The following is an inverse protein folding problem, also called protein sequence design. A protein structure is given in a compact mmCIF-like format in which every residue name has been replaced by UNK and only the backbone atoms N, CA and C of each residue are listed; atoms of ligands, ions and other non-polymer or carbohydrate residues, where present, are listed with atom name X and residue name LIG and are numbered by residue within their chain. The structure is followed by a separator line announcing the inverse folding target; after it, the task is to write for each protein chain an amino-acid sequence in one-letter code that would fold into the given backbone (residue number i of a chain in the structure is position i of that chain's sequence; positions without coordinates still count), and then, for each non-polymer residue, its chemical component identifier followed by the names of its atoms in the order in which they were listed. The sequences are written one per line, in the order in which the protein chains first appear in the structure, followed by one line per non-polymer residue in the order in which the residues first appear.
data_IF_436588592878
#
_entry.id   IF_436588592878
#
_cell.length_a   1.000
_cell.length_b   1.000
_cell.length_c   1.000
_cell.angle_alpha   90.00
_cell.angle_beta   90.00
_cell.angle_gamma   90.00
#
_symmetry.space_group_name_H-M   'P 1'
#
loop_
_entity.id
_entity.type
_entity.pdbx_description
1 polymer ?
#
# COMPACT_ATOMS: atom_id res chain seq x y z
N UNK A 1 34.89 -30.10 -13.74
CA UNK A 1 33.71 -29.65 -14.01
C UNK A 1 33.92 -28.38 -13.60
N UNK A 2 33.90 -27.06 -14.35
CA UNK A 2 33.80 -25.81 -13.65
C UNK A 2 32.32 -25.82 -13.04
N UNK A 3 32.01 -25.74 -12.07
CA UNK A 3 30.38 -25.31 -11.23
C UNK A 3 30.20 -23.84 -12.00
N UNK A 4 29.24 -24.03 -12.16
CA UNK A 4 28.91 -22.33 -12.10
C UNK A 4 29.09 -21.64 -11.61
N UNK A 5 29.40 -19.98 -11.25
CA UNK A 5 29.55 -19.38 -10.48
C UNK A 5 28.04 -19.43 -9.45
N UNK A 6 28.46 -18.92 -7.82
CA UNK A 6 26.99 -18.75 -7.30
C UNK A 6 26.04 -18.16 -7.75
N UNK A 7 24.78 -17.85 -7.86
CA UNK A 7 23.68 -16.91 -8.35
C UNK A 7 24.21 -15.58 -7.45
N UNK A 8 24.39 -14.10 -7.50
CA UNK A 8 23.92 -13.01 -7.44
C UNK A 8 22.89 -12.72 -6.78
N UNK A 9 22.57 -11.67 -5.92
CA UNK A 9 21.67 -11.11 -5.25
C UNK A 9 21.45 -10.17 -6.61
N UNK A 10 19.88 -10.26 -7.26
CA UNK A 10 19.53 -9.54 -8.62
C UNK A 10 19.61 -8.21 -8.40
N UNK A 11 19.71 -6.60 -9.13
CA UNK A 11 19.89 -5.85 -9.36
C UNK A 11 18.27 -5.10 -8.00
N UNK A 12 18.79 -4.30 -7.10
CA UNK A 12 16.75 -3.84 -6.42
C UNK A 12 17.05 -2.36 -6.83
N UNK A 13 15.82 -2.07 -6.78
CA UNK A 13 15.53 -0.50 -6.68
C UNK A 13 14.04 0.11 -5.64
N UNK A 14 14.92 -0.09 -4.71
CA UNK A 14 14.15 0.04 -3.22
C UNK A 14 13.82 1.69 -3.00
N UNK A 15 12.18 1.51 -2.48
CA UNK A 15 11.55 2.53 -2.71
C UNK A 15 12.32 3.84 -1.91
N UNK A 16 12.08 4.97 -1.66
CA UNK A 16 12.38 6.23 -1.21
C UNK A 16 11.87 5.95 0.28
N UNK A 17 12.72 6.16 1.46
CA UNK A 17 12.37 6.63 2.60
C UNK A 17 11.94 7.55 2.93
N UNK A 18 10.89 7.62 4.25
CA UNK A 18 10.73 8.88 5.36
C UNK A 18 11.76 9.28 6.14
N UNK A 19 12.06 10.37 6.38
CA UNK A 19 12.90 10.44 7.82
C UNK A 19 12.16 10.52 8.75
N UNK A 20 13.31 10.51 10.01
CA UNK A 20 12.58 10.43 11.27
C UNK A 20 11.79 12.20 11.57
N UNK A 21 12.07 13.06 11.17
CA UNK A 21 11.90 14.72 11.18
C UNK A 21 10.43 14.82 10.25
N UNK A 22 10.65 14.29 8.99
CA UNK A 22 9.43 14.09 8.50
C UNK A 22 8.42 13.21 8.35
N UNK A 23 8.46 12.13 9.34
CA UNK A 23 7.78 10.82 9.80
C UNK A 23 7.10 11.78 10.85
N UNK A 24 7.69 12.62 11.98
CA UNK A 24 7.21 12.98 13.18
C UNK A 24 6.48 14.23 12.38
N UNK A 25 6.49 14.94 11.41
CA UNK A 25 6.04 16.15 10.98
C UNK A 25 4.31 15.14 10.16
N UNK A 26 4.87 14.40 9.74
CA UNK A 26 3.30 13.07 9.32
C UNK A 26 2.46 13.10 10.34
N UNK A 27 2.98 12.85 11.80
CA UNK A 27 2.01 12.78 12.80
C UNK A 27 1.35 13.58 13.27
N UNK A 28 2.44 14.81 13.32
CA UNK A 28 1.71 16.52 13.66
C UNK A 28 0.64 16.71 12.86
N UNK A 29 0.39 16.21 11.62
CA UNK A 29 -0.69 16.73 10.55
C UNK A 29 -1.48 15.79 10.94
N UNK A 30 -1.52 14.78 10.94
CA UNK A 30 -2.95 13.49 11.54
C UNK A 30 -3.23 13.93 13.03
N UNK A 31 -2.81 14.35 13.89
CA UNK A 31 -3.53 14.92 15.18
C UNK A 31 -4.10 16.65 14.87
N UNK A 32 -3.46 17.09 13.86
CA UNK A 32 -4.49 18.19 13.30
C UNK A 32 -5.41 17.95 12.44
N UNK A 33 -5.55 17.48 11.89
CA UNK A 33 -6.48 16.18 11.11
C UNK A 33 -7.67 16.12 11.89
N UNK A 34 -7.31 15.58 13.14
CA UNK A 34 -8.12 15.01 14.12
C UNK A 34 -8.58 15.75 14.38
N UNK A 35 -8.26 16.68 15.17
CA UNK A 35 -8.76 17.77 16.09
C UNK A 35 -9.60 18.49 15.52
N UNK A 36 -9.41 19.04 13.72
CA UNK A 36 -10.47 19.42 13.02
C UNK A 36 -11.97 19.11 12.73
N UNK A 37 -11.73 17.19 13.08
CA UNK A 37 -13.12 16.67 13.27
C UNK A 37 -13.77 16.12 14.40
N UNK A 38 -12.78 15.87 15.44
CA UNK A 38 -13.55 15.72 16.65
C UNK A 38 -13.82 16.85 17.63
N UNK A 39 -14.49 16.90 18.38
CA UNK A 39 -14.96 17.66 19.25
C UNK A 39 -15.20 17.12 21.17
N UNK A 40 -14.47 17.88 21.56
CA UNK A 40 -14.76 17.63 23.28
C UNK A 40 -14.73 15.84 23.68
N UNK A 41 -15.21 15.26 23.92
CA UNK A 41 -15.52 13.88 24.39
C UNK A 41 -15.61 12.56 23.20
N UNK A 42 -15.84 13.39 21.74
CA UNK A 42 -16.12 12.23 20.32
C UNK A 42 -15.34 11.29 20.44
N UNK A 43 -14.13 11.70 20.75
CA UNK A 43 -13.04 10.91 20.87
C UNK A 43 -13.32 9.58 21.30
N UNK A 44 -13.99 9.58 22.38
CA UNK A 44 -14.03 8.38 23.81
C UNK A 44 -14.76 7.89 23.08
N UNK A 45 -16.11 7.98 22.42
CA UNK A 45 -17.07 7.38 21.98
C UNK A 45 -17.22 6.62 20.99
N UNK A 46 -17.49 5.35 20.78
CA UNK A 46 -17.35 4.87 19.18
C UNK A 46 -18.98 4.31 19.40
N UNK A 47 -19.79 4.45 17.91
CA UNK A 47 -21.15 4.23 18.03
C UNK A 47 -21.51 2.62 16.78
N UNK A 48 -22.19 1.73 16.65
CA UNK A 48 -21.94 0.80 15.96
C UNK A 48 -23.35 0.56 14.77
N UNK A 49 -23.09 0.13 13.90
CA UNK A 49 -24.35 -0.21 13.18
C UNK A 49 -24.58 0.71 11.61
N UNK A 50 -25.75 0.67 11.16
CA UNK A 50 -26.02 0.99 10.16
C UNK A 50 -27.21 2.74 10.69
N UNK A 51 -26.40 3.86 10.80
CA UNK A 51 -27.63 4.57 11.45
C UNK A 51 -28.14 5.70 10.36
N UNK A 52 -29.51 6.17 11.05
CA UNK A 52 -30.53 6.52 8.88
C UNK A 52 -29.08 7.69 8.84
N UNK A 53 -29.37 8.05 7.65
CA UNK A 53 -28.41 9.28 6.95
C UNK A 53 -27.26 9.03 6.20
N UNK A 54 -26.69 8.70 7.26
CA UNK A 54 -24.92 8.36 6.99
C UNK A 54 -25.12 6.47 6.27
N UNK A 55 -25.95 5.99 7.01
CA UNK A 55 -25.39 4.47 6.25
C UNK A 55 -24.53 3.53 6.91
N UNK A 56 -23.52 4.21 8.27
CA UNK A 56 -22.51 3.81 8.46
C UNK A 56 -22.30 4.38 10.13
N UNK A 57 -21.34 3.72 10.96
CA UNK A 57 -21.12 4.41 12.06
C UNK A 57 -20.75 6.12 12.33
N UNK A 58 -21.05 6.61 12.80
CA UNK A 58 -20.99 8.53 12.90
C UNK A 58 -19.26 8.47 13.41
N UNK A 59 -18.93 7.44 14.08
CA UNK A 59 -17.50 8.07 14.52
C UNK A 59 -16.81 7.44 13.38
N UNK A 60 -17.33 6.38 12.34
CA UNK A 60 -16.01 5.63 11.41
C UNK A 60 -16.71 7.21 10.13
N UNK A 61 -17.45 7.69 9.98
CA UNK A 61 -17.33 8.58 8.90
C UNK A 61 -16.74 10.05 9.61
N UNK A 62 -16.23 9.96 10.88
CA UNK A 62 -15.11 10.95 10.99
C UNK A 62 -13.77 10.87 10.91
N UNK A 63 -13.94 9.75 11.07
CA UNK A 63 -12.39 9.14 10.86
C UNK A 63 -11.87 8.91 9.06
N UNK A 64 -13.25 8.84 9.03
CA UNK A 64 -12.87 8.79 7.25
C UNK A 64 -12.47 10.08 6.71
N UNK A 65 -13.60 10.99 7.43
CA UNK A 65 -12.96 12.75 6.90
C UNK A 65 -11.57 12.94 7.59
N UNK A 66 -11.52 13.02 8.82
CA UNK A 66 -9.68 12.79 9.02
C UNK A 66 -8.65 12.06 7.66
N UNK A 67 -9.29 11.33 7.92
CA UNK A 67 -7.76 10.45 7.03
C UNK A 67 -8.34 11.23 5.38
N UNK A 68 -9.11 11.66 4.62
CA UNK A 68 -9.64 12.26 3.87
C UNK A 68 -8.60 13.35 3.55
N UNK A 69 -8.68 14.28 4.76
CA UNK A 69 -7.73 15.65 5.34
C UNK A 69 -6.36 15.23 5.67
N UNK A 70 -5.93 14.41 5.97
CA UNK A 70 -4.60 13.80 6.40
C UNK A 70 -4.42 13.57 4.81
N UNK A 71 -4.62 12.69 3.94
CA UNK A 71 -4.06 12.40 3.01
C UNK A 71 -4.48 13.52 1.72
N UNK A 72 -5.07 14.87 2.14
CA UNK A 72 -4.91 15.67 0.81
C UNK A 72 -6.30 15.19 -0.34
N UNK A 73 -7.36 14.41 0.24
CA UNK A 73 -8.07 13.40 -0.57
C UNK A 73 -9.39 14.52 -0.62
N UNK A 74 -10.83 14.04 -1.47
CA UNK A 74 -11.39 14.85 -1.50
C UNK A 74 -12.74 13.82 -0.85
N UNK A 75 -12.14 12.66 -0.55
CA UNK A 75 -13.30 11.83 0.19
C UNK A 75 -12.08 10.52 1.05
N UNK A 76 -12.90 9.61 1.68
CA UNK A 76 -12.27 7.88 1.67
C UNK A 76 -13.08 7.44 2.72
N UNK A 77 -13.03 6.21 2.63
CA UNK A 77 -13.64 4.80 2.64
C UNK A 77 -12.83 4.00 3.79
N UNK A 78 -13.62 3.68 4.66
CA UNK A 78 -13.02 2.44 5.51
C UNK A 78 -14.06 1.07 5.01
N UNK A 79 -13.37 0.28 5.22
CA UNK A 79 -13.44 -1.23 4.33
C UNK A 79 -12.99 -2.59 4.16
N UNK A 80 -14.16 -3.40 4.88
CA UNK A 80 -13.96 -4.94 5.07
C UNK A 80 -12.83 -5.31 4.28
N UNK A 81 -12.16 -6.70 5.06
CA UNK A 81 -11.42 -7.60 3.65
C UNK A 81 -9.64 -6.63 3.97
N UNK A 82 -9.04 -5.72 4.84
CA UNK A 82 -7.83 -5.08 4.74
C UNK A 82 -7.68 -4.35 3.38
N UNK A 83 -6.47 -5.13 3.16
CA UNK A 83 -6.06 -4.34 1.61
C UNK A 83 -6.65 -5.01 0.19
N UNK A 84 -6.76 -6.28 0.48
CA UNK A 84 -7.87 -7.12 -0.53
C UNK A 84 -9.07 -5.98 -0.94
N UNK A 85 -9.50 -6.21 -0.06
CA UNK A 85 -10.90 -5.55 0.31
C UNK A 85 -11.03 -3.94 0.28
N UNK A 86 -10.08 -2.94 0.24
CA UNK A 86 -9.86 -1.45 -0.69
C UNK A 86 -10.27 -2.06 -2.19
N UNK A 87 -8.86 -2.62 -2.36
CA UNK A 87 -8.51 -2.91 -3.82
C UNK A 87 -9.78 -3.16 -4.42
N UNK A 88 -10.36 -4.30 -4.26
CA UNK A 88 -11.73 -5.01 -4.54
C UNK A 88 -12.71 -3.81 -4.29
N UNK A 89 -12.99 -3.67 -3.89
CA UNK A 89 -13.92 -2.08 -3.65
C UNK A 89 -13.74 -1.16 -4.33
N UNK A 90 -12.27 -0.66 -4.49
CA UNK A 90 -12.52 0.35 -5.57
C UNK A 90 -12.59 0.18 -7.18
N UNK A 91 -11.63 -0.87 -7.62
CA UNK A 91 -11.93 -1.80 -9.01
C UNK A 91 -13.34 -2.10 -9.08
N UNK A 92 -14.65 -2.54 -8.30
CA UNK A 92 -15.52 -2.69 -8.24
C UNK A 92 -16.83 -1.08 -8.72
N UNK A 93 -15.88 -0.68 -8.09
CA UNK A 93 -17.04 1.31 -8.04
C UNK A 93 -16.74 1.72 -9.56
N UNK A 94 -15.73 1.24 -10.06
CA UNK A 94 -15.38 2.08 -11.63
C UNK A 94 -14.68 1.12 -12.67
N UNK A 95 -15.20 -0.13 -12.51
CA UNK A 95 -14.65 -1.14 -13.80
C UNK A 95 -15.88 -2.16 -13.74
N UNK A 96 -15.81 -2.91 -14.72
CA UNK A 96 -17.17 -3.75 -15.18
C UNK A 96 -16.90 -4.79 -16.23
N UNK A 97 -17.26 -5.69 -16.29
CA UNK A 97 -16.88 -6.80 -17.10
C UNK A 97 -17.05 -6.49 -18.51
N UNK A 98 -15.82 -6.69 -19.20
CA UNK A 98 -15.44 -6.30 -20.65
C UNK A 98 -14.72 -5.18 -20.56
N UNK A 99 -14.57 -4.12 -19.22
CA UNK A 99 -13.52 -3.02 -19.40
C UNK A 99 -12.39 -3.34 -19.75
N UNK A 100 -11.92 -2.47 -20.10
CA UNK A 100 -10.01 -2.35 -20.33
C UNK A 100 -9.28 -1.71 -19.24
N UNK A 101 -8.70 -2.43 -18.59
CA UNK A 101 -7.38 -2.01 -17.46
C UNK A 101 -5.90 -2.23 -17.80
N UNK A 102 -5.74 -0.91 -17.99
CA UNK A 102 -3.94 -0.87 -18.03
C UNK A 102 -3.03 -1.04 -17.06
N UNK A 103 -2.42 -1.83 -16.96
CA UNK A 103 -1.31 -2.90 -15.38
C UNK A 103 -0.33 -3.04 -16.13
N UNK A 104 1.03 -2.79 -15.12
CA UNK A 104 2.47 -3.00 -15.07
C UNK A 104 2.61 -4.30 -15.63
N UNK A 105 3.59 -5.08 -16.49
CA UNK A 105 3.62 -5.99 -16.97
C UNK A 105 4.76 -6.80 -16.00
N UNK A 106 3.90 -7.11 -15.22
CA UNK A 106 4.68 -8.46 -13.58
C UNK A 106 3.55 -8.86 -13.31
N UNK A 107 3.89 -10.25 -12.40
CA UNK A 107 3.08 -10.49 -11.69
C UNK A 107 2.11 -9.98 -11.17
N UNK A 108 1.10 -10.01 -10.65
CA UNK A 108 -0.10 -9.47 -10.55
C UNK A 108 -0.50 -10.09 -9.04
N UNK A 109 -0.69 -9.27 -7.91
CA UNK A 109 -0.66 -9.58 -6.58
C UNK A 109 -1.78 -10.43 -6.38
N UNK A 110 -1.60 -12.03 -6.28
CA UNK A 110 -2.47 -12.85 -6.14
C UNK A 110 -4.16 -12.85 -5.88
N UNK A 111 -4.34 -11.87 -4.71
CA UNK A 111 -5.75 -11.68 -4.42
C UNK A 111 -6.35 -10.56 -5.19
N UNK A 112 -5.33 -9.21 -5.67
CA UNK A 112 -5.87 -9.12 -6.72
C UNK A 112 -6.02 -9.39 -8.39
N UNK A 113 -5.39 -10.36 -8.43
CA UNK A 113 -5.56 -11.22 -10.01
C UNK A 113 -7.24 -12.11 -9.46
N UNK A 114 -7.50 -12.35 -8.25
CA UNK A 114 -8.79 -13.35 -8.35
C UNK A 114 -9.73 -12.04 -8.21
N UNK A 115 -10.11 -10.80 -7.83
CA UNK A 115 -10.42 -9.75 -7.98
C UNK A 115 -10.87 -9.24 -9.48
N UNK A 116 -9.68 -8.82 -10.46
CA UNK A 116 -9.71 -8.77 -11.24
C UNK A 116 -10.51 -10.02 -12.16
N UNK A 117 -9.99 -11.06 -12.02
CA UNK A 117 -11.13 -12.24 -12.57
C UNK A 117 -12.56 -12.75 -12.33
N UNK A 118 -12.71 -11.82 -11.04
CA UNK A 118 -14.18 -12.18 -10.69
C UNK A 118 -15.04 -11.08 -11.76
N UNK A 119 -14.39 -9.78 -11.38
CA UNK A 119 -14.88 -8.62 -11.97
C UNK A 119 -15.16 -8.96 -13.47
N UNK A 120 -14.45 -9.73 -14.14
CA UNK A 120 -14.07 -9.93 -15.18
C UNK A 120 -14.14 -8.77 -16.48
N UNK A 121 -12.78 -8.26 -15.88
CA UNK A 121 -12.08 -7.21 -16.68
C UNK A 121 -11.02 -7.09 -17.47
N UNK A 122 -10.60 -6.67 -18.75
CA UNK A 122 -10.12 -7.20 -19.88
C UNK A 122 -8.40 -6.34 -19.18
N UNK A 123 -7.25 -7.15 -18.67
CA UNK A 123 -6.44 -6.26 -18.20
C UNK A 123 -5.15 -6.55 -19.35
N UNK A 124 -4.48 -5.49 -19.82
CA UNK A 124 -3.40 -5.07 -20.73
C UNK A 124 -2.48 -4.75 -19.91
N UNK A 125 -1.14 -5.73 -20.55
CA UNK A 125 0.03 -5.26 -19.98
C UNK A 125 0.76 -4.28 -20.67
N UNK A 126 1.63 -3.04 -20.23
CA UNK A 126 2.60 -2.09 -20.57
C UNK A 126 3.69 -2.35 -19.67
N UNK A 127 4.79 -2.02 -20.08
CA UNK A 127 6.58 -2.11 -19.06
C UNK A 127 6.12 -0.46 -18.65
N UNK A 128 5.98 -0.34 -17.50
CA UNK A 128 6.25 1.04 -16.57
C UNK A 128 7.69 1.39 -16.57
N UNK A 129 8.48 0.46 -16.42
CA UNK A 129 10.16 0.66 -16.25
C UNK A 129 10.24 1.36 -17.76
N UNK A 130 9.29 1.32 -18.77
CA UNK A 130 10.00 1.46 -20.19
C UNK A 130 8.73 2.92 -20.63
N UNK A 131 9.01 4.00 -20.37
CA UNK A 131 8.34 5.20 -20.44
C UNK A 131 7.87 4.75 -22.33
N UNK A 132 8.42 4.42 -22.99
CA UNK A 132 8.30 4.54 -24.03
C UNK A 132 6.98 3.56 -24.96
N UNK A 133 6.99 2.09 -24.06
CA UNK A 133 5.77 1.29 -24.04
C UNK A 133 4.70 1.87 -23.04
N UNK A 134 4.84 2.51 -22.10
CA UNK A 134 3.90 3.74 -21.64
C UNK A 134 2.80 4.14 -22.46
N UNK A 135 3.64 5.13 -22.68
CA UNK A 135 3.14 6.07 -23.76
C UNK A 135 2.44 5.22 -24.57
N UNK A 136 3.17 4.83 -25.32
CA UNK A 136 2.21 3.71 -26.66
C UNK A 136 0.94 2.81 -26.61
N UNK A 137 1.19 2.74 -25.35
CA UNK A 137 -0.27 2.14 -24.12
C UNK A 137 -1.45 2.87 -24.49
N UNK A 138 -0.82 4.38 -23.50
CA UNK A 138 -1.78 5.57 -23.43
C UNK A 138 -1.93 6.07 -24.69
N UNK A 139 -1.26 5.74 -25.93
CA UNK A 139 -1.80 6.81 -27.38
C UNK A 139 -2.62 5.43 -27.74
N UNK A 140 -3.06 4.77 -27.02
CA UNK A 140 -4.64 3.54 -27.89
C UNK A 140 -5.76 4.29 -27.85
N UNK A 141 -5.94 5.53 -26.64
CA UNK A 141 -6.79 5.80 -26.21
C UNK A 141 -8.21 4.92 -25.97
N UNK A 142 -7.21 3.67 -25.19
CA UNK A 142 -8.29 2.50 -24.99
C UNK A 142 -8.73 2.19 -23.32
N UNK A 143 -7.92 2.84 -23.32
CA UNK A 143 -7.82 2.68 -21.29
C UNK A 143 -8.48 4.34 -21.01
N UNK A 144 -9.47 3.73 -19.88
CA UNK A 144 -10.11 4.67 -18.84
C UNK A 144 -9.71 4.45 -17.49
N UNK A 145 -8.70 3.12 -17.07
CA UNK A 145 -8.22 3.04 -15.47
C UNK A 145 -7.05 2.73 -15.81
N UNK A 146 -6.18 2.35 -15.06
CA UNK A 146 -4.83 1.90 -14.75
C UNK A 146 -5.19 1.82 -13.41
N UNK A 147 -4.01 0.31 -13.14
CA UNK A 147 -4.09 -0.22 -11.77
C UNK A 147 -2.57 -0.02 -11.54
N UNK A 148 -2.22 0.52 -10.44
CA UNK A 148 -0.80 0.70 -10.52
C UNK A 148 -0.22 0.12 -8.99
N UNK A 149 0.45 -0.64 -8.84
CA UNK A 149 1.26 -0.86 -7.43
C UNK A 149 2.58 -0.02 -7.11
N UNK A 150 2.06 0.11 -6.34
CA UNK A 150 3.30 1.13 -5.15
C UNK A 150 4.45 0.20 -5.27
N UNK A 151 3.79 -0.80 -4.72
CA UNK A 151 4.78 -1.60 -4.03
C UNK A 151 5.23 -2.84 -5.07
N UNK A 152 6.02 -2.31 -6.16
CA UNK A 152 6.42 -2.80 -7.16
C UNK A 152 6.79 -4.85 -7.12
N UNK A 153 6.39 -5.55 -7.64
CA UNK A 153 6.27 -7.26 -7.79
C UNK A 153 7.39 -7.81 -7.91
N UNK A 154 8.09 -7.33 -8.85
CA UNK A 154 9.43 -7.71 -8.93
C UNK A 154 10.81 -7.10 -8.41
N UNK A 155 11.58 -7.25 -8.30
CA UNK A 155 13.16 -6.88 -7.45
C UNK A 155 13.62 -5.70 -8.34
N UNK A 156 13.64 -6.31 -9.41
CA UNK A 156 14.10 -5.43 -10.41
C UNK A 156 13.34 -4.07 -11.38
N UNK A 157 12.23 -4.36 -11.02
CA UNK A 157 11.09 -3.09 -11.64
C UNK A 157 11.77 -2.10 -10.72
N UNK A 158 11.41 -0.59 -11.60
CA UNK A 158 12.40 0.43 -10.99
C UNK A 158 11.26 1.76 -11.49
N UNK A 159 10.37 1.66 -11.97
CA UNK A 159 9.28 2.87 -12.00
C UNK A 159 8.79 3.95 -11.16
N UNK A 160 8.86 4.85 -11.59
CA UNK A 160 8.52 6.08 -10.28
C UNK A 160 6.87 6.27 -10.73
N UNK A 161 6.35 5.77 -9.63
CA UNK A 161 4.50 6.00 -9.48
C UNK A 161 3.80 7.25 -9.50
N UNK A 162 4.95 8.33 -9.39
CA UNK A 162 4.90 9.31 -9.52
C UNK A 162 4.81 10.25 -11.14
N UNK A 163 5.48 9.58 -12.03
CA UNK A 163 5.83 9.53 -13.38
C UNK A 163 4.61 8.81 -13.88
N UNK A 164 4.44 7.37 -14.06
CA UNK A 164 3.23 6.82 -14.34
C UNK A 164 1.91 7.05 -13.88
N UNK A 165 1.34 7.93 -12.56
CA UNK A 165 0.07 8.77 -12.02
C UNK A 165 0.11 9.85 -13.28
N UNK A 166 1.47 10.31 -13.36
CA UNK A 166 1.28 12.16 -14.67
C UNK A 166 1.05 11.62 -15.76
N UNK A 167 1.76 10.51 -16.14
CA UNK A 167 1.42 9.91 -17.97
C UNK A 167 0.03 9.38 -18.03
N UNK A 168 -0.22 8.51 -17.01
CA UNK A 168 -1.76 8.24 -17.09
C UNK A 168 -3.09 9.44 -17.33
N UNK A 169 -2.63 10.84 -16.12
CA UNK A 169 -3.57 11.70 -16.27
C UNK A 169 -3.42 12.25 -17.58
N UNK A 170 -1.59 12.46 -17.74
CA UNK A 170 -2.35 13.26 -19.51
C UNK A 170 -2.76 12.74 -20.51
N UNK A 171 -3.19 11.78 -20.62
CA UNK A 171 -3.81 10.83 -21.04
C UNK A 171 -5.08 10.48 -20.99
N UNK A 172 -5.84 11.41 -20.57
CA UNK A 172 -7.08 11.62 -19.62
C UNK A 172 -7.14 9.45 -19.16
N UNK A 173 -6.37 9.06 -18.92
CA UNK A 173 -6.75 7.41 -17.93
C UNK A 173 -6.40 7.81 -16.27
N UNK A 174 -7.77 7.67 -15.49
CA UNK A 174 -7.69 7.67 -14.08
C UNK A 174 -6.85 6.49 -13.47
N UNK A 175 -6.56 6.75 -12.23
CA UNK A 175 -5.43 5.85 -11.59
C UNK A 175 -6.09 5.12 -10.49
N UNK A 176 -6.13 3.57 -10.27
CA UNK A 176 -5.83 3.54 -8.76
C UNK A 176 -4.88 3.03 -8.58
N UNK A 177 -4.40 3.30 -7.42
CA UNK A 177 -2.66 2.57 -6.88
C UNK A 177 -2.96 2.05 -5.30
N UNK A 178 -2.40 0.94 -5.39
CA UNK A 178 -1.97 -0.15 -4.35
C UNK A 178 -0.85 0.33 -4.11
N UNK A 179 -1.06 0.86 -2.18
CA UNK A 179 -0.56 1.56 -1.92
C UNK A 179 0.06 0.90 -0.41
N UNK A 180 -0.42 -0.75 -0.49
CA UNK A 180 0.31 -1.77 0.56
C UNK A 180 1.71 -1.74 0.74
N UNK A 181 2.20 -1.60 2.25
CA UNK A 181 3.73 -1.59 2.57
C UNK A 181 4.33 0.14 2.12
N UNK A 182 3.60 0.97 0.92
CA UNK A 182 4.05 2.28 0.76
C UNK A 182 4.37 3.59 1.32
N UNK A 183 2.18 3.46 1.64
CA UNK A 183 1.66 3.99 2.82
C UNK A 183 2.16 4.50 3.88
N UNK A 184 2.47 5.48 3.87
CA UNK A 184 3.25 6.23 5.49
C UNK A 184 4.89 5.60 5.32
N UNK A 185 5.45 4.80 4.62
CA UNK A 185 6.88 4.41 4.72
C UNK A 185 7.34 5.36 3.43
N UNK A 186 6.69 5.62 2.51
CA UNK A 186 7.13 6.41 1.64
C UNK A 186 6.59 8.39 1.72
N UNK A 187 7.69 8.57 1.07
CA UNK A 187 7.31 10.17 0.76
C UNK A 187 5.96 11.07 0.43
N UNK A 188 4.96 10.09 -0.34
CA UNK A 188 3.90 10.33 -0.41
C UNK A 188 2.77 9.04 -1.12
N UNK A 189 1.62 8.37 -0.31
CA UNK A 189 0.89 7.68 -1.04
C UNK A 189 0.40 7.96 -2.89
N UNK A 190 -0.10 7.05 -3.22
CA UNK A 190 -0.72 7.29 -4.75
C UNK A 190 -1.45 8.56 -4.64
N UNK A 191 -2.79 8.99 -4.00
CA UNK A 191 -3.51 9.92 -3.76
C UNK A 191 -2.49 11.35 -3.55
N UNK A 192 -1.71 11.42 -2.59
CA UNK A 192 -0.98 12.71 -2.64
C UNK A 192 0.17 12.63 -3.90
N UNK A 193 0.23 11.74 -4.65
CA UNK A 193 0.96 11.84 -5.88
C UNK A 193 0.23 12.33 -7.43
N UNK A 194 -1.10 12.60 -6.67
CA UNK A 194 -2.34 12.55 -7.84
C UNK A 194 -3.20 11.61 -8.68
N UNK A 195 -2.99 10.08 -7.89
CA UNK A 195 -3.83 9.21 -8.58
C UNK A 195 -5.14 9.75 -7.94
N UNK A 196 -6.02 8.71 -8.52
CA UNK A 196 -7.47 8.95 -8.43
C UNK A 196 -8.56 8.58 -6.69
N UNK A 197 -7.24 7.43 -6.82
CA UNK A 197 -7.30 6.28 -5.64
C UNK A 197 -6.35 5.95 -5.17
N UNK A 198 -5.91 6.32 -3.43
CA UNK A 198 -5.11 5.06 -3.09
C UNK A 198 -6.15 3.63 -2.12
N UNK A 199 -5.54 2.40 -2.18
CA UNK A 199 -5.68 1.77 -1.48
C UNK A 199 -4.93 1.05 -0.75
N UNK A 200 -5.12 0.39 0.47
CA UNK A 200 -4.44 -0.38 1.27
C UNK A 200 -4.89 -1.04 2.57
N UNK A 201 -3.92 -1.73 3.21
CA UNK A 201 -4.56 -2.24 4.04
C UNK A 201 -3.88 -1.38 5.30
N UNK A 202 -4.76 -1.51 6.81
CA UNK A 202 -4.62 -0.78 8.18
C UNK A 202 -4.12 -1.51 8.91
N UNK A 203 -4.44 -3.05 8.60
CA UNK A 203 -4.22 -3.77 9.72
C UNK A 203 -2.55 -4.04 9.72
N UNK A 204 -1.85 -3.56 8.29
CA UNK A 204 -0.77 -3.80 7.67
C UNK A 204 0.60 -2.13 8.53
N UNK A 205 -0.50 -1.08 9.11
CA UNK A 205 0.10 -0.23 9.59
C UNK A 205 -0.48 -0.22 11.23
N UNK A 206 -0.40 -1.44 11.95
CA UNK A 206 -0.77 -1.43 13.40
C UNK A 206 -1.84 -1.09 13.64
N UNK A 207 -3.26 -1.18 12.98
CA UNK A 207 -4.37 -0.90 12.80
C UNK A 207 -5.50 -2.39 13.16
N UNK A 208 -6.73 -2.29 13.18
CA UNK A 208 -7.38 -3.21 13.64
C UNK A 208 -7.23 -4.64 12.19
N UNK A 209 -7.07 -5.47 12.53
CA UNK A 209 -7.69 -6.68 11.62
C UNK A 209 -9.02 -6.59 10.56
N UNK A 210 -8.52 -6.96 9.49
CA UNK A 210 -9.34 -6.93 7.99
C UNK A 210 -10.07 -5.51 8.29
N UNK A 211 -9.13 -4.66 8.89
CA UNK A 211 -9.61 -2.87 7.76
C UNK A 211 -8.66 -2.76 6.51
N UNK A 212 -9.70 -1.85 5.86
CA UNK A 212 -8.78 -1.18 4.60
C UNK A 212 -9.23 -0.08 4.22
N UNK A 213 -8.35 0.63 3.27
CA UNK A 213 -8.96 2.13 3.60
C UNK A 213 -8.97 2.26 1.60
N UNK A 214 -10.04 3.42 1.37
CA UNK A 214 -9.76 3.87 -0.10
C UNK A 214 -10.04 5.27 0.07
N UNK A 215 -8.96 5.67 -0.54
CA UNK A 215 -9.22 7.45 -0.20
C UNK A 215 -8.79 8.41 -1.08
N UNK A 216 -9.54 9.24 -1.54
CA UNK A 216 -9.35 9.12 -3.28
C UNK A 216 -10.38 10.44 -3.75
N UNK A 217 -10.91 10.21 -4.74
CA UNK A 217 -11.55 11.27 -5.27
C UNK A 217 -13.19 11.28 -4.80
N UNK A 218 -13.95 12.01 -4.70
CA UNK A 218 -15.48 11.61 -4.10
C UNK A 218 -16.51 11.05 -5.10
N UNK A 219 -16.43 10.79 -6.29
CA UNK A 219 -17.04 9.96 -7.08
C UNK A 219 -16.74 8.65 -7.13
N UNK A 220 -15.77 7.93 -7.23
CA UNK A 220 -15.02 6.66 -6.93
C UNK A 220 -15.54 6.45 -5.26
N UNK A 221 -14.75 7.14 -4.24
CA UNK A 221 -15.23 6.79 -3.12
C UNK A 221 -16.93 6.62 -2.71
N UNK A 222 -17.44 7.41 -3.61
CA UNK A 222 -19.06 7.89 -3.35
C UNK A 222 -19.42 6.36 -3.97
N UNK A 223 -18.79 5.75 -5.00
CA UNK A 223 -19.11 4.01 -5.53
C UNK A 223 -18.44 2.91 -4.38
N UNK A 224 -17.70 3.37 -3.83
CA UNK A 224 -17.44 2.12 -2.84
C UNK A 224 -18.59 2.23 -1.98
N UNK A 225 -19.14 3.21 -1.29
CA UNK A 225 -20.38 3.45 -0.28
C UNK A 225 -21.26 2.60 -0.61
N UNK A 226 -21.74 3.29 -1.92
CA UNK A 226 -22.93 2.61 -2.43
C UNK A 226 -23.35 1.08 -2.65
N UNK A 227 -22.18 0.58 -3.25
CA UNK A 227 -21.58 -0.89 -3.21
C UNK A 227 -21.83 -1.41 -1.70
N UNK A 228 -21.43 -1.18 -0.91
CA UNK A 228 -21.14 -1.43 0.53
C UNK A 228 -22.29 -0.72 1.55
N UNK A 229 -23.35 -1.28 1.50
CA UNK A 229 -24.48 -0.59 1.70
C UNK A 229 -25.23 -1.73 3.33
N UNK A 230 -24.55 -2.93 3.29
CA UNK A 230 -24.74 -3.42 4.07
C UNK A 230 -24.54 -3.40 5.92
N UNK A 231 -25.34 -3.68 6.69
CA UNK A 231 -24.38 -3.03 8.09
C UNK A 231 -23.37 -4.66 8.27
N UNK A 232 -23.03 -5.83 7.66
CA UNK A 232 -21.86 -6.46 7.75
C UNK A 232 -20.46 -6.24 7.00
N UNK A 233 -20.95 -4.82 6.25
CA UNK A 233 -19.90 -4.68 5.07
C UNK A 233 -19.27 -3.56 5.92
N UNK A 234 -20.14 -2.60 7.16
CA UNK A 234 -19.60 -1.36 7.63
C UNK A 234 -17.95 -1.62 8.79
N UNK A 235 -17.54 -0.75 8.87
CA UNK A 235 -16.51 -0.80 9.77
C UNK A 235 -17.07 -0.29 10.90
N UNK A 236 -16.94 -0.75 11.88
CA UNK A 236 -17.32 -0.09 13.48
C UNK A 236 -17.03 0.65 13.93
N UNK A 237 -16.95 1.69 14.71
CA UNK A 237 -16.62 3.16 15.13
C UNK A 237 -14.95 2.64 16.49
N UNK A 238 -15.30 1.63 16.74
CA UNK A 238 -14.31 0.86 17.39
C UNK A 238 -12.79 0.77 16.33
N UNK A 239 -13.19 0.02 15.66
CA UNK A 239 -12.15 -0.20 14.67
C UNK A 239 -11.73 0.93 14.08
N UNK A 240 -13.08 1.62 13.70
CA UNK A 240 -12.43 3.08 12.79
C UNK A 240 -11.12 4.04 13.76
N UNK A 241 -11.46 4.44 15.19
CA UNK A 241 -10.68 4.67 16.07
C UNK A 241 -9.60 4.21 16.64
N UNK A 242 -9.19 2.62 16.68
CA UNK A 242 -8.23 1.48 16.75
C UNK A 242 -7.57 2.00 15.25
N UNK A 243 -7.85 2.05 14.28
CA UNK A 243 -7.36 2.46 13.09
C UNK A 243 -6.81 4.24 13.46
N UNK A 244 -7.04 5.05 13.81
CA UNK A 244 -6.63 6.35 13.74
C UNK A 244 -5.77 6.10 14.46
N UNK A 245 -5.71 5.36 16.12
CA UNK A 245 -4.82 5.40 17.19
C UNK A 245 -3.41 5.04 16.38
N UNK A 246 -3.34 3.97 15.69
CA UNK A 246 -2.16 3.29 15.20
C UNK A 246 -1.76 4.25 14.26
N UNK A 247 -1.97 4.83 13.54
CA UNK A 247 -1.45 5.69 12.59
C UNK A 247 -0.53 7.07 13.32
N UNK A 248 -0.93 7.73 14.69
CA UNK A 248 -0.44 8.26 15.35
C UNK A 248 1.15 7.83 15.49
N UNK A 249 1.47 7.01 15.88
CA UNK A 249 2.68 6.32 15.59
C UNK A 249 3.40 5.57 15.00
N UNK A 250 3.04 4.86 13.66
CA UNK A 250 3.55 4.36 12.05
C UNK A 250 3.91 4.85 11.63
N UNK A 251 4.25 6.09 11.34
CA UNK A 251 5.03 6.91 10.10
C UNK A 251 6.25 6.76 11.19
N UNK A 252 6.55 6.81 12.46
CA UNK A 252 7.61 7.29 13.17
C UNK A 252 8.50 5.84 13.16
N UNK A 253 8.06 4.83 13.23
CA UNK A 253 7.88 3.54 13.50
C UNK A 253 8.87 3.06 12.19
N UNK A 254 8.41 3.39 11.20
CA UNK A 254 8.92 2.78 9.52
C UNK A 254 10.05 3.73 9.31
N UNK A 255 9.69 4.92 9.76
CA UNK A 255 11.48 5.30 9.73
C UNK A 255 12.70 5.28 10.34
N UNK A 256 11.93 4.58 11.86
CA UNK A 256 13.45 4.01 12.63
C UNK A 256 13.48 2.66 11.83
N UNK A 257 12.43 1.65 11.47
CA UNK A 257 12.38 0.67 10.57
C UNK A 257 13.90 0.32 9.30
N UNK A 258 13.34 1.44 8.83
CA UNK A 258 14.28 2.37 7.54
C UNK A 258 15.31 2.45 7.45
N UNK A 259 15.93 2.72 8.93
CA UNK A 259 16.78 3.71 9.19
C UNK A 259 17.83 2.61 9.94
N UNK A 260 17.30 1.75 10.61
CA UNK A 260 17.96 0.12 10.96
C UNK A 260 18.12 -0.31 9.82
N UNK A 261 17.51 -0.75 9.22
CA UNK A 261 17.60 -1.46 7.89
C UNK A 261 18.46 -1.34 6.99
N UNK A 262 18.54 -0.09 6.70
CA UNK A 262 20.04 0.99 6.24
C UNK A 262 21.38 0.50 6.85
N UNK A 263 21.70 0.53 8.32
CA UNK A 263 22.31 0.52 8.69
C UNK A 263 22.64 -1.15 8.80
N UNK A 264 22.00 -1.90 9.16
CA UNK A 264 22.09 -3.76 9.51
C UNK A 264 22.91 -3.79 7.52
N UNK A 265 22.17 -3.32 6.70
CA UNK A 265 22.81 -3.65 5.68
C UNK A 265 24.22 -3.14 5.17
N UNK A 266 24.48 -1.86 5.90
CA UNK A 266 25.90 -1.74 5.82
C UNK A 266 26.90 -2.59 6.66
N UNK A 267 26.51 -2.74 7.53
CA UNK A 267 27.19 -3.53 8.67
C UNK A 267 27.37 -5.20 7.92
N UNK A 268 26.33 -5.49 7.81
CA UNK A 268 26.66 -6.99 6.80
C UNK A 268 27.82 -6.83 5.73
N UNK A 269 27.29 -5.72 4.84
CA UNK A 269 28.18 -5.50 3.46
C UNK A 269 29.93 -5.29 3.81
N UNK A 270 30.08 -4.61 4.90
CA UNK A 270 31.50 -4.32 5.59
C UNK A 270 31.98 -5.68 6.17
N UNK A 271 31.43 -6.72 6.17
CA UNK A 271 31.69 -8.71 6.93
C UNK A 271 31.56 -8.72 8.15
N UNK A 272 30.93 -7.86 8.95
CA UNK A 272 29.86 -7.90 10.83
C UNK A 272 30.13 -9.26 10.90
N UNK A 273 29.13 -10.22 10.06
CA UNK A 273 28.93 -11.43 9.99
C UNK A 273 29.43 -12.27 9.50
N UNK A 274 30.02 -13.70 9.69
CA UNK A 274 30.93 -14.63 8.61
C UNK A 274 29.62 -15.10 7.88
N UNK A 275 29.78 -15.72 7.13
CA UNK A 275 29.07 -16.75 5.99
C UNK A 275 27.81 -15.76 5.26
N UNK A 276 27.87 -14.29 5.57
CA UNK A 276 27.21 -13.43 4.68
C UNK A 276 28.26 -12.98 3.43
N UNK A 277 27.54 -13.62 2.07
CA UNK A 277 28.59 -13.01 0.85
C UNK A 277 27.85 -11.84 0.34
N UNK A 278 26.55 -11.47 0.61
CA UNK A 278 26.04 -10.51 -0.49
C UNK A 278 24.80 -9.79 0.55
N UNK A 279 24.35 -8.68 0.61
CA UNK A 279 23.57 -7.94 0.86
C UNK A 279 22.66 -7.62 0.42
N UNK A 280 21.68 -6.81 -0.12
CA UNK A 280 20.83 -5.70 -0.56
C UNK A 280 19.22 -5.46 0.19
N UNK A 281 19.92 -3.55 0.32
CA UNK A 281 18.42 -3.55 0.53
C UNK A 281 17.07 -4.15 -0.63
N UNK A 282 15.92 -4.40 -0.87
CA UNK A 282 14.72 -4.53 -1.81
C UNK A 282 13.21 -4.02 -1.41
N UNK A 283 12.83 -3.94 -1.71
CA UNK A 283 10.89 -3.91 -1.65
C UNK A 283 10.45 -5.54 -2.00
N UNK A 284 10.37 -6.46 -1.73
CA UNK A 284 9.92 -7.81 -1.97
C UNK A 284 8.39 -7.41 -1.21
N UNK A 285 7.85 -7.16 -1.97
CA UNK A 285 6.61 -6.46 -1.07
C UNK A 285 7.07 -5.55 -0.05
N UNK A 286 7.11 -5.70 1.47
CA UNK A 286 7.56 -4.24 2.22
C UNK A 286 9.14 -4.37 2.19
N UNK A 287 9.41 -3.21 2.66
CA UNK A 287 10.88 -2.97 2.42
C UNK A 287 11.74 -4.15 3.65
N UNK A 288 12.83 -4.33 2.73
CA UNK A 288 13.55 -5.70 3.79
C UNK A 288 14.95 -6.03 3.04
N UNK A 289 15.85 -6.62 3.86
CA UNK A 289 17.35 -7.18 3.01
C UNK A 289 16.97 -8.61 3.07
N UNK A 290 17.43 -8.59 1.60
CA UNK A 290 18.14 -9.45 0.92
C UNK A 290 19.13 -10.14 1.42
N UNK A 291 19.48 -11.11 2.09
CA UNK A 291 20.74 -11.83 2.43
C UNK A 291 21.05 -13.00 1.79
N UNK A 292 22.61 -12.74 0.55
CA UNK A 292 22.79 -14.69 0.18
C UNK A 292 23.81 -14.75 1.11
N UNK A 293 23.22 -15.81 1.68
CA UNK A 293 25.00 -16.96 2.61
C UNK A 293 26.07 -17.65 1.72
N UNK A 294 27.09 -17.44 2.36
CA UNK A 294 28.07 -18.40 1.02
C UNK A 294 28.20 -19.87 1.27
N UNK A 295 27.06 -20.31 2.12
CA UNK A 295 26.75 -21.95 2.33
C UNK A 295 25.44 -22.25 1.79
N UNK A 296 24.52 -22.99 1.05
CA UNK A 296 23.33 -22.76 1.17
C UNK A 296 22.08 -23.46 2.20
N UNK A 297 22.37 -22.74 3.25
CA UNK A 297 21.95 -23.28 3.83
C UNK A 297 20.90 -22.35 4.85
N UNK A 298 19.75 -21.44 3.97
CA UNK A 298 19.27 -20.52 3.65
C UNK A 298 17.66 -21.05 4.18
N UNK A 299 17.24 -22.47 4.23
CA UNK A 299 16.06 -23.11 3.70
C UNK A 299 16.30 -23.53 6.05
N UNK A 300 17.39 -23.37 6.83
CA UNK A 300 17.37 -23.31 8.01
C UNK A 300 17.13 -22.52 8.98
N UNK A 301 17.55 -21.54 8.50
CA UNK A 301 17.87 -19.93 8.67
C UNK A 301 16.47 -19.58 9.52
N UNK A 302 15.18 -19.56 9.44
CA UNK A 302 14.29 -19.37 10.18
C UNK A 302 13.68 -20.01 11.28
N UNK A 303 14.16 -21.48 11.09
CA UNK A 303 14.21 -21.81 12.42
C UNK A 303 15.19 -21.68 13.68
N UNK A 304 16.28 -21.73 13.19
CA UNK A 304 17.10 -20.98 13.92
C UNK A 304 17.49 -19.77 14.63
N UNK A 305 16.64 -18.61 13.87
CA UNK A 305 16.83 -17.37 14.05
C UNK A 305 15.07 -17.14 14.73
N UNK A 306 14.48 -17.92 14.90
CA UNK A 306 13.49 -18.23 16.06
C UNK A 306 13.62 -18.20 17.08
N UNK A 307 14.66 -19.45 17.66
CA UNK A 307 15.14 -19.98 18.60
C UNK A 307 15.68 -18.26 19.59
N UNK A 308 16.20 -17.33 18.67
CA UNK A 308 16.56 -15.74 18.94
C UNK A 308 15.86 -15.13 19.47
N UNK A 309 14.23 -15.40 19.28
CA UNK A 309 13.09 -14.63 18.99
C UNK A 309 12.56 -13.69 17.60
N UNK A 310 13.26 -13.89 16.57
CA UNK A 310 12.97 -14.18 15.04
C UNK A 310 11.25 -14.69 14.83
N UNK A 311 10.40 -13.75 14.08
CA UNK A 311 9.10 -14.31 13.65
C UNK A 311 9.54 -15.51 12.43
N UNK A 312 8.53 -16.78 13.06
CA UNK A 312 8.94 -17.73 11.56
C UNK A 312 8.26 -17.51 10.80
N UNK A 313 7.31 -16.72 10.67
CA UNK A 313 5.83 -16.05 9.47
C UNK A 313 5.68 -15.20 9.32
N UNK A 314 5.46 -14.99 8.57
CA UNK A 314 4.98 -13.34 8.17
C UNK A 314 3.39 -13.15 8.87
N UNK A 315 3.47 -11.91 9.35
CA UNK A 315 2.42 -11.78 9.96
C UNK A 315 1.49 -10.64 9.54
#
# INVERSE_FOLDING_TARGET
MRLAPPPSLPPTFPLPTVTLEDAAARQFRLLEATAAHFEGEQLFAADAGVVPGLGRPWTTARVEAVLADFFGAEDAALVQGAGTGAIRAALNAVVRAGDDLLIHRAPVYRTTEVTLRGIGVRTTEADFNDRAALDAALASGRFRWAYVQHTRQRLADSYDPAEVIAACRAAGVRTIVDDNYAALRTPAAGVELGADASCFSLFKLHGPEGVGLVVGARDLVGGVRRDNYSGGGQVQGHQALDALRALTHVPVLWAVQSRVGAEVADRLAAGEVDGVAEVRVANAQDRCLLVRLDRPVAAELPSVAARFGAAPYPV
#
